data_IF_327324807945
#
_entry.id   IF_327324807945
#
_cell.length_a   1.000
_cell.length_b   1.000
_cell.length_c   1.000
_cell.angle_alpha   90.00
_cell.angle_beta   90.00
_cell.angle_gamma   90.00
#
_symmetry.space_group_name_H-M   'P 1'
#
loop_
_entity.id
_entity.type
_entity.pdbx_description
1 polymer ?
#
# COMPACT_ATOMS: atom_id res chain seq x y z
N UNK A 1 17.92 -13.39 -7.60
CA UNK A 1 17.61 -12.71 -8.69
C UNK A 1 16.61 -11.00 -8.02
N UNK A 2 17.21 -9.90 -8.43
CA UNK A 2 17.25 -9.08 -7.40
C UNK A 2 16.30 -7.56 -8.87
N UNK A 3 15.29 -7.19 -8.16
CA UNK A 3 14.23 -5.89 -8.75
C UNK A 3 14.15 -5.02 -7.33
N UNK A 4 14.09 -3.68 -7.85
CA UNK A 4 13.94 -2.48 -7.56
C UNK A 4 12.99 -1.82 -8.24
N UNK A 5 12.22 -0.47 -7.43
CA UNK A 5 11.19 0.41 -8.34
C UNK A 5 11.02 1.54 -7.53
N UNK A 6 10.82 2.61 -7.57
CA UNK A 6 10.22 3.80 -7.21
C UNK A 6 8.99 4.37 -7.52
N UNK A 7 7.49 4.36 -7.14
CA UNK A 7 6.41 4.78 -7.16
C UNK A 7 5.84 6.35 -6.12
N UNK A 8 5.44 6.82 -6.90
CA UNK A 8 4.81 8.23 -6.39
C UNK A 8 3.62 8.12 -6.15
N UNK A 9 3.19 8.52 -4.97
CA UNK A 9 1.80 8.18 -4.42
C UNK A 9 1.21 9.33 -3.50
N UNK A 10 0.05 10.25 -4.10
CA UNK A 10 -0.32 11.15 -3.90
C UNK A 10 -1.62 11.16 -2.71
N UNK A 11 -0.94 10.42 -1.70
CA UNK A 11 -0.85 10.60 -0.15
C UNK A 11 -0.24 10.18 0.82
N UNK A 12 -0.64 10.62 1.56
CA UNK A 12 0.60 11.55 3.24
C UNK A 12 1.09 10.03 3.41
N UNK A 13 2.22 9.93 3.98
CA UNK A 13 3.27 8.82 4.52
C UNK A 13 2.50 7.45 5.31
N UNK A 14 1.80 8.40 6.38
CA UNK A 14 0.50 7.99 7.47
C UNK A 14 -0.21 6.96 6.44
N UNK A 15 -0.74 7.09 5.63
CA UNK A 15 -2.00 6.87 5.25
C UNK A 15 -1.49 5.66 3.49
N UNK A 16 -0.84 6.28 3.62
CA UNK A 16 -0.04 4.84 2.36
C UNK A 16 0.60 3.98 3.44
N UNK A 17 1.10 4.07 4.34
CA UNK A 17 2.06 3.01 5.86
C UNK A 17 0.31 1.95 6.07
N UNK A 18 -0.74 2.99 6.47
CA UNK A 18 -1.80 2.24 6.86
C UNK A 18 -2.57 1.50 5.89
N UNK A 19 -2.64 2.01 4.41
CA UNK A 19 -2.92 0.48 3.54
C UNK A 19 -2.11 -0.06 3.28
N UNK A 20 -0.73 0.29 3.61
CA UNK A 20 0.30 -1.09 3.13
C UNK A 20 0.10 -2.26 4.45
N UNK A 21 -0.75 -1.64 5.57
CA UNK A 21 -0.41 -2.66 6.71
C UNK A 21 -1.97 -2.88 6.77
N UNK A 22 -3.02 -2.70 5.89
CA UNK A 22 -4.77 -3.47 5.99
C UNK A 22 -4.68 -4.43 5.29
N UNK A 23 -5.26 -5.62 5.53
CA UNK A 23 -5.31 -6.97 4.88
C UNK A 23 -6.59 -6.97 3.62
N UNK A 24 -7.11 -5.82 3.95
CA UNK A 24 -8.69 -5.52 2.88
C UNK A 24 -7.73 -4.33 1.90
N UNK A 25 -6.79 -3.99 2.31
CA UNK A 25 -6.06 -3.04 1.02
C UNK A 25 -5.51 -3.90 0.34
N UNK A 26 -4.52 -4.59 0.91
CA UNK A 26 -3.99 -5.39 0.03
C UNK A 26 -4.22 -5.97 -0.62
N UNK A 27 -5.47 -6.92 -0.39
CA UNK A 27 -6.38 -8.34 -0.69
C UNK A 27 -6.97 -7.49 -2.15
N UNK A 28 -7.65 -6.49 -2.07
CA UNK A 28 -7.88 -5.39 -3.32
C UNK A 28 -6.73 -5.49 -4.71
N UNK A 29 -5.28 -4.73 -3.78
CA UNK A 29 -4.55 -4.32 -4.89
C UNK A 29 -3.91 -5.34 -5.55
N UNK A 30 -3.97 -6.33 -4.68
CA UNK A 30 -2.95 -8.13 -4.93
C UNK A 30 -3.89 -8.24 -5.93
N UNK A 31 -3.35 -8.48 -7.15
CA UNK A 31 -4.34 -9.36 -8.28
C UNK A 31 -4.26 -11.06 -7.96
N UNK A 32 -5.43 -11.30 -8.13
CA UNK A 32 -5.60 -12.91 -8.16
C UNK A 32 -5.66 -13.18 -6.89
N UNK A 33 -5.53 -12.62 -5.85
CA UNK A 33 -5.73 -12.45 -4.37
C UNK A 33 -7.19 -13.16 -3.88
N UNK A 34 -6.96 -14.56 -3.41
CA UNK A 34 -8.66 -14.94 -3.16
C UNK A 34 -8.62 -14.98 -1.47
N UNK A 35 -7.64 -15.14 -0.39
CA UNK A 35 -7.63 -14.48 0.82
C UNK A 35 -6.64 -13.69 0.94
N UNK A 36 -6.48 -13.29 2.05
CA UNK A 36 -5.26 -12.27 2.67
C UNK A 36 -5.64 -12.23 4.15
N UNK A 37 -5.01 -12.53 5.53
CA UNK A 37 -5.56 -12.47 6.71
C UNK A 37 -4.08 -12.37 7.50
N UNK A 38 -4.62 -11.42 8.39
CA UNK A 38 -3.73 -11.05 9.36
C UNK A 38 -3.40 -12.19 10.47
N UNK A 39 -2.45 -12.96 11.04
CA UNK A 39 -2.25 -13.74 11.34
C UNK A 39 -1.61 -14.01 12.78
N UNK A 40 -0.57 -12.82 13.03
CA UNK A 40 -0.06 -11.99 14.03
C UNK A 40 0.19 -10.56 13.93
N UNK A 41 0.73 -9.81 14.41
CA UNK A 41 0.97 -8.27 14.25
C UNK A 41 1.69 -7.96 13.56
N UNK A 42 2.94 -8.77 12.63
CA UNK A 42 3.86 -8.27 11.88
C UNK A 42 3.70 -9.51 10.56
N UNK A 43 2.18 -10.27 10.87
CA UNK A 43 2.38 -11.67 9.73
C UNK A 43 0.85 -11.39 9.03
N UNK A 44 1.18 -11.94 7.42
CA UNK A 44 0.00 -12.41 7.09
C UNK A 44 -0.30 -13.56 6.17
N UNK A 45 -1.23 -14.17 6.38
CA UNK A 45 -1.46 -15.41 5.36
C UNK A 45 -2.42 -15.29 4.40
N UNK A 46 -2.17 -16.28 3.30
CA UNK A 46 -3.07 -15.79 2.40
C UNK A 46 -3.26 -16.72 1.04
N UNK A 47 -3.89 -16.56 0.19
CA UNK A 47 -3.72 -17.19 -0.95
C UNK A 47 -4.01 -16.38 -2.03
N UNK A 48 -3.30 -16.40 -3.29
CA UNK A 48 -3.37 -15.73 -4.18
C UNK A 48 -3.01 -16.44 -5.67
N UNK A 49 -4.11 -16.45 -6.81
CA UNK A 49 -3.91 -17.01 -8.65
C UNK A 49 -2.95 -16.48 -8.68
N UNK A 50 -1.89 -16.82 -9.50
CA UNK A 50 -0.98 -16.42 -10.59
C UNK A 50 -0.66 -17.19 -11.57
N UNK A 51 0.08 -16.47 -12.59
CA UNK A 51 0.03 -16.87 -14.08
C UNK A 51 1.80 -16.07 -14.49
N UNK A 52 3.05 -17.26 -14.28
CA UNK A 52 4.36 -16.77 -14.74
C UNK A 52 4.52 -17.84 -15.72
N UNK A 53 4.38 -16.60 -16.99
CA UNK A 53 4.50 -17.88 -18.45
C UNK A 53 3.41 -18.68 -18.62
N UNK A 54 3.93 -20.09 -18.86
CA UNK A 54 3.14 -20.93 -19.13
C UNK A 54 2.69 -21.53 -17.77
N UNK A 55 3.25 -20.90 -16.64
CA UNK A 55 2.79 -21.75 -15.66
C UNK A 55 1.63 -21.19 -14.67
N UNK A 56 0.69 -21.98 -14.15
CA UNK A 56 -0.68 -21.00 -13.88
C UNK A 56 -0.71 -21.89 -12.46
N UNK A 57 -0.69 -21.03 -11.10
CA UNK A 57 -1.10 -21.79 -10.01
C UNK A 57 -1.89 -21.13 -8.95
N UNK A 58 -2.19 -21.72 -7.62
CA UNK A 58 -2.30 -21.03 -6.59
C UNK A 58 -1.47 -21.35 -5.90
N UNK A 59 -1.05 -19.98 -5.14
CA UNK A 59 -0.08 -20.18 -4.23
C UNK A 59 -0.57 -20.28 -2.73
N UNK A 60 -0.08 -20.71 -1.41
CA UNK A 60 -0.18 -20.03 -0.43
C UNK A 60 0.76 -19.58 -0.13
N UNK A 61 0.34 -17.82 0.26
CA UNK A 61 1.61 -17.05 0.86
C UNK A 61 1.97 -16.88 2.44
N UNK A 62 2.72 -16.81 3.20
CA UNK A 62 2.87 -16.35 4.20
C UNK A 62 4.37 -14.79 3.94
N UNK A 63 3.74 -13.73 4.47
CA UNK A 63 4.28 -12.64 4.47
C UNK A 63 4.41 -12.37 5.68
N UNK A 64 5.94 -11.54 6.07
CA UNK A 64 5.85 -11.04 7.39
C UNK A 64 7.41 -9.71 7.46
N UNK A 65 6.77 -8.82 8.64
CA UNK A 65 7.45 -7.54 8.67
C UNK A 65 8.38 -7.48 9.57
N UNK A 66 9.57 -7.12 9.29
CA UNK A 66 10.82 -7.20 9.74
C UNK A 66 11.05 -5.92 9.87
N UNK A 67 12.19 -5.51 10.87
CA UNK A 67 12.91 -4.04 10.79
C UNK A 67 11.59 -3.27 10.65
N UNK A 68 10.62 -2.84 11.40
CA UNK A 68 9.45 -1.97 11.37
C UNK A 68 10.08 -0.72 12.30
N UNK A 69 10.07 0.36 11.06
CA UNK A 69 10.18 1.77 11.59
C UNK A 69 8.76 2.43 11.22
N UNK A 70 7.87 2.57 12.18
CA UNK A 70 6.42 3.22 11.60
C UNK A 70 6.82 4.53 10.79
N UNK A 71 5.82 4.55 9.87
CA UNK A 71 5.49 5.13 8.88
C UNK A 71 6.97 5.61 8.09
N UNK A 72 8.14 4.71 8.19
CA UNK A 72 9.29 5.21 7.69
C UNK A 72 9.62 3.80 6.74
N UNK A 73 9.60 2.61 7.31
CA UNK A 73 10.66 1.72 6.60
C UNK A 73 10.15 0.25 7.15
N UNK A 74 10.25 -0.89 6.55
CA UNK A 74 10.38 -2.68 6.99
C UNK A 74 10.73 -3.11 5.79
N UNK A 75 11.29 -4.04 6.33
CA UNK A 75 11.62 -5.52 5.44
C UNK A 75 10.42 -6.46 5.48
N UNK A 76 9.93 -6.42 4.27
CA UNK A 76 9.03 -7.75 3.78
C UNK A 76 9.76 -9.20 4.08
N UNK A 77 9.63 -10.12 4.68
CA UNK A 77 10.57 -11.45 4.01
C UNK A 77 8.65 -12.54 3.67
N UNK A 78 9.06 -12.87 2.36
CA UNK A 78 7.39 -13.42 2.24
C UNK A 78 8.35 -15.03 1.32
N UNK A 79 7.00 -16.08 2.11
CA UNK A 79 7.47 -16.99 1.60
C UNK A 79 6.25 -17.55 0.35
N UNK A 80 6.28 -18.50 -0.63
CA UNK A 80 4.77 -18.59 -1.31
C UNK A 80 5.24 -20.29 -1.96
N UNK A 81 4.20 -21.17 -1.78
CA UNK A 81 4.16 -22.60 -2.16
C UNK A 81 2.93 -22.92 -3.06
N UNK A 82 2.95 -24.00 -3.83
CA UNK A 82 2.13 -23.94 -4.97
C UNK A 82 2.26 -25.60 -5.04
N UNK A 83 2.48 -26.48 -4.20
CA UNK A 83 2.56 -28.20 -3.97
C UNK A 83 3.60 -28.46 -4.76
N UNK A 84 3.14 -29.25 -6.25
CA UNK A 84 4.44 -29.77 -7.09
C UNK A 84 4.61 -28.77 -7.95
N UNK A 85 4.06 -27.08 -8.21
CA UNK A 85 4.33 -26.32 -9.06
C UNK A 85 5.55 -25.88 -8.77
N UNK A 86 6.41 -25.99 -7.62
CA UNK A 86 7.09 -24.97 -7.00
C UNK A 86 6.62 -23.75 -5.91
N UNK A 87 7.49 -23.41 -5.54
CA UNK A 87 8.05 -22.28 -4.64
C UNK A 87 8.67 -20.90 -4.80
N UNK A 88 8.73 -20.14 -3.75
CA UNK A 88 8.71 -18.78 -4.12
C UNK A 88 9.69 -18.57 -2.40
N UNK A 89 10.77 -17.24 -2.28
CA UNK A 89 11.20 -17.20 -1.00
C UNK A 89 12.10 -15.91 -1.57
N UNK A 90 11.78 -14.90 -0.73
CA UNK A 90 12.95 -13.68 -0.97
C UNK A 90 12.23 -12.55 0.24
N UNK A 91 13.00 -11.40 0.14
CA UNK A 91 12.80 -10.17 0.98
C UNK A 91 12.88 -8.69 0.14
N UNK A 92 12.08 -8.02 0.75
CA UNK A 92 12.30 -6.80 0.25
C UNK A 92 12.28 -5.69 1.36
N UNK A 93 13.51 -4.55 0.88
CA UNK A 93 13.09 -3.24 2.10
C UNK A 93 12.83 -2.64 1.22
N UNK A 94 11.98 -1.78 1.96
CA UNK A 94 10.91 -0.70 2.02
C UNK A 94 11.08 0.49 2.50
N UNK A 95 10.89 1.70 1.57
CA UNK A 95 11.07 2.94 2.60
C UNK A 95 10.51 3.70 1.85
N UNK A 96 9.78 4.37 2.62
CA UNK A 96 8.59 5.54 2.87
C UNK A 96 9.48 7.11 2.99
N UNK A 97 9.40 7.76 1.92
CA UNK A 97 9.77 9.37 2.03
C UNK A 97 8.80 10.30 2.06
N UNK A 98 8.48 11.63 1.98
CA UNK A 98 7.88 12.75 1.91
C UNK A 98 8.62 13.30 0.60
N UNK A 99 7.76 13.32 -0.77
CA UNK A 99 8.29 14.34 -1.20
C UNK A 99 6.68 14.60 -2.21
N UNK A 100 7.45 16.14 -2.84
CA UNK A 100 6.02 16.96 -3.49
C UNK A 100 4.94 17.10 -2.86
N UNK A 101 3.96 17.12 -1.70
CA UNK A 101 3.01 16.64 -1.18
C UNK A 101 2.79 15.54 -1.07
N UNK A 102 3.37 14.41 -1.07
CA UNK A 102 3.23 12.97 -1.45
C UNK A 102 4.22 12.02 -1.16
N UNK A 103 3.90 10.29 -1.16
CA UNK A 103 4.99 9.66 -1.26
C UNK A 103 5.57 9.35 -1.91
N UNK A 104 7.12 9.35 -2.00
CA UNK A 104 7.69 8.71 -2.68
C UNK A 104 7.84 7.25 -1.70
N UNK A 105 7.43 5.85 -2.28
CA UNK A 105 8.19 4.65 -2.02
C UNK A 105 9.06 4.28 -2.62
N UNK A 106 10.44 3.24 -2.24
CA UNK A 106 11.34 3.09 -2.91
C UNK A 106 11.07 1.52 -2.03
N UNK A 107 11.49 0.43 -2.95
CA UNK A 107 11.75 -0.91 -2.71
C UNK A 107 13.23 -1.59 -3.45
N UNK A 108 13.73 -2.02 -3.00
CA UNK A 108 14.90 -3.30 -3.13
C UNK A 108 14.50 -4.86 -3.04
N UNK A 109 14.56 -5.86 -3.38
CA UNK A 109 13.92 -6.53 -2.99
C UNK A 109 15.04 -7.75 -3.71
N UNK A 110 15.18 -8.94 -3.08
CA UNK A 110 15.77 -10.13 -3.81
C UNK A 110 14.73 -11.52 -3.46
N UNK A 111 14.77 -12.41 -4.21
CA UNK A 111 13.82 -13.23 -4.33
C UNK A 111 14.45 -14.73 -5.49
N UNK A 112 14.18 -15.69 -4.63
CA UNK A 112 14.74 -16.92 -5.16
C UNK A 112 13.46 -17.96 -5.51
N UNK A 113 13.13 -18.57 -6.82
CA UNK A 113 12.18 -19.56 -6.64
C UNK A 113 12.68 -21.42 -7.03
N UNK A 114 11.77 -22.21 -6.67
CA UNK A 114 12.19 -23.00 -7.21
C UNK A 114 11.03 -24.38 -7.76
N UNK A 115 11.15 -25.37 -7.87
CA UNK A 115 10.12 -26.43 -8.87
C UNK A 115 10.23 -25.75 -10.28
N UNK A 116 8.94 -26.51 -11.13
CA UNK A 116 8.38 -26.15 -12.23
C UNK A 116 8.83 -24.52 -12.96
N UNK A 117 8.40 -23.51 -11.61
CA UNK A 117 8.71 -21.86 -11.85
C UNK A 117 10.57 -21.80 -12.21
N UNK A 118 11.31 -22.33 -11.29
CA UNK A 118 12.49 -22.61 -12.02
C UNK A 118 12.85 -22.80 -13.55
N UNK A 119 12.08 -23.43 -13.99
CA UNK A 119 12.51 -23.84 -15.54
C UNK A 119 11.71 -22.89 -16.00
N UNK A 120 10.94 -21.98 -16.26
CA UNK A 120 10.73 -21.05 -16.69
C UNK A 120 11.38 -20.19 -17.30
N UNK A 121 12.57 -19.87 -16.61
CA UNK A 121 13.58 -19.04 -17.18
C UNK A 121 13.87 -17.42 -16.09
N UNK A 122 14.74 -17.19 -15.90
CA UNK A 122 14.87 -16.04 -14.80
C UNK A 122 14.23 -14.97 -15.09
N UNK A 123 14.56 -14.29 -16.71
CA UNK A 123 14.16 -13.51 -17.40
C UNK A 123 12.38 -13.00 -16.81
N UNK A 124 11.67 -14.69 -17.43
CA UNK A 124 9.90 -14.02 -17.76
C UNK A 124 9.77 -14.44 -15.98
N UNK A 125 10.57 -14.75 -15.14
CA UNK A 125 10.17 -14.32 -13.45
C UNK A 125 10.40 -13.06 -12.90
N UNK A 126 11.45 -12.62 -13.49
CA UNK A 126 11.71 -11.07 -13.06
C UNK A 126 10.36 -10.35 -13.91
N UNK A 127 10.21 -10.74 -14.91
CA UNK A 127 9.48 -9.35 -15.81
C UNK A 127 7.72 -9.97 -15.42
N UNK A 128 7.46 -11.07 -14.69
CA UNK A 128 5.93 -10.98 -13.81
C UNK A 128 6.89 -10.29 -12.90
N UNK A 129 7.09 -9.97 -11.72
CA UNK A 129 7.58 -10.15 -10.86
C UNK A 129 7.30 -8.02 -10.83
N UNK A 130 7.99 -7.57 -11.67
CA UNK A 130 8.11 -6.62 -12.12
C UNK A 130 6.49 -6.04 -12.53
N UNK A 131 6.35 -6.83 -12.75
CA UNK A 131 4.46 -6.00 -13.43
C UNK A 131 3.59 -6.26 -12.26
N UNK A 132 3.61 -7.62 -11.19
CA UNK A 132 3.21 -7.65 -10.51
C UNK A 132 3.13 -6.73 -9.28
N UNK A 133 4.28 -5.91 -9.10
CA UNK A 133 4.50 -4.97 -8.42
C UNK A 133 4.14 -3.52 -9.04
N UNK A 134 4.22 -3.26 -10.06
CA UNK A 134 3.75 -1.75 -11.13
C UNK A 134 1.96 -2.07 -10.88
N UNK A 135 1.57 -3.25 -11.28
CA UNK A 135 0.35 -3.32 -11.16
C UNK A 135 -0.40 -3.39 -9.57
N UNK A 136 0.02 -3.57 -8.88
CA UNK A 136 -0.05 -3.41 -7.55
C UNK A 136 -0.05 -2.24 -7.22
N UNK A 137 1.11 -1.49 -7.07
CA UNK A 137 1.27 0.17 -6.61
C UNK A 137 0.41 1.19 -7.53
N UNK A 138 0.27 0.49 -9.19
CA UNK A 138 -0.85 1.43 -9.34
C UNK A 138 -2.46 1.10 -8.93
N UNK A 139 -2.46 0.27 -8.53
CA UNK A 139 -3.93 -0.20 -7.59
C UNK A 139 -4.06 0.63 -6.33
N UNK A 140 -3.14 0.71 -5.55
CA UNK A 140 -2.95 1.27 -4.50
C UNK A 140 -2.90 2.70 -4.84
N UNK A 141 -2.34 3.48 -5.35
CA UNK A 141 -2.82 4.78 -5.99
C UNK A 141 -3.89 5.24 -6.06
N UNK A 142 -4.59 4.46 -6.80
CA UNK A 142 -6.58 4.51 -7.14
C UNK A 142 -6.89 4.50 -5.87
N UNK A 143 -6.75 3.33 -5.14
CA UNK A 143 -7.99 3.12 -4.49
C UNK A 143 -7.49 4.07 -2.93
N UNK A 144 -6.60 4.98 -3.35
CA UNK A 144 -5.90 5.82 -1.89
C UNK A 144 -6.47 7.18 -2.55
N UNK A 145 -6.41 7.76 -3.98
CA UNK A 145 -7.00 8.87 -4.63
C UNK A 145 -8.68 8.97 -4.10
N UNK A 146 -9.14 7.58 -4.68
CA UNK A 146 -10.52 7.48 -4.63
C UNK A 146 -11.02 7.56 -2.82
N UNK A 147 -10.73 7.05 -2.04
CA UNK A 147 -10.43 7.23 -0.70
C UNK A 147 -10.62 9.17 0.15
N UNK A 148 -9.77 9.72 -1.13
CA UNK A 148 -9.35 11.12 -0.19
C UNK A 148 -10.86 11.49 0.01
N UNK A 149 -11.20 12.42 0.78
CA UNK A 149 -12.00 13.36 0.34
C UNK A 149 -12.22 14.33 0.10
N UNK A 150 -13.21 15.01 -0.41
CA UNK A 150 -13.47 15.87 -1.16
C UNK A 150 -13.06 17.37 -0.65
N UNK A 151 -12.47 17.51 0.38
CA UNK A 151 -12.57 18.47 1.36
C UNK A 151 -11.36 19.38 1.03
N UNK A 152 -10.58 17.96 1.13
CA UNK A 152 -8.75 18.44 0.39
C UNK A 152 -8.72 19.02 -0.73
N UNK A 153 -9.50 18.88 -1.94
CA UNK A 153 -9.33 19.03 -3.26
C UNK A 153 -10.22 20.59 -3.56
N UNK A 154 -11.02 20.89 -2.57
CA UNK A 154 -11.48 22.21 -2.25
C UNK A 154 -10.65 22.93 -1.50
N UNK A 155 -9.72 22.60 -0.98
CA UNK A 155 -8.91 23.96 -0.24
C UNK A 155 -7.73 24.03 -1.34
N UNK A 156 -7.37 23.52 -2.36
CA UNK A 156 -6.37 23.98 -3.38
C UNK A 156 -6.75 24.73 -4.62
N UNK A 157 -8.53 25.19 -4.12
CA UNK A 157 -8.79 26.12 -5.61
C UNK A 157 -9.15 27.34 -5.14
N UNK A 158 -8.77 27.46 -3.90
CA UNK A 158 -9.07 29.00 -3.52
C UNK A 158 -7.87 30.14 -4.37
N UNK A 159 -8.44 30.71 -5.55
CA UNK A 159 -8.14 31.90 -5.96
C UNK A 159 -7.51 32.85 -4.80
N UNK A 160 -6.30 33.35 -4.69
CA UNK A 160 -6.32 34.71 -4.13
C UNK A 160 -7.27 35.88 -4.48
N UNK A 161 -8.51 35.55 -3.72
CA UNK A 161 -8.88 37.12 -4.16
C UNK A 161 -8.15 38.32 -3.08
N UNK A 162 -8.07 39.46 -3.26
CA UNK A 162 -7.70 40.75 -3.15
C UNK A 162 -8.29 41.30 -1.81
N UNK A 163 -7.59 41.67 -1.06
CA UNK A 163 -8.03 42.31 0.28
C UNK A 163 -8.70 43.71 -0.25
N UNK A 164 -10.24 43.64 -0.13
CA UNK A 164 -10.56 44.97 -0.04
C UNK A 164 -11.55 45.51 1.61
N UNK A 165 -11.24 46.20 2.59
CA UNK A 165 -11.49 46.87 3.85
C UNK A 165 -12.68 47.12 3.70
N UNK A 166 -14.11 46.62 4.55
CA UNK A 166 -14.82 47.41 4.87
C UNK A 166 -15.60 46.36 5.61
N UNK A 167 -15.74 47.10 7.80
CA UNK A 167 -16.25 46.30 8.43
C UNK A 167 -17.65 46.83 8.14
N UNK A 168 -18.54 46.23 9.15
CA UNK A 168 -18.57 46.33 10.35
C UNK A 168 -18.96 45.29 11.13
N UNK A 169 -18.95 45.26 12.29
CA UNK A 169 -19.18 44.70 13.62
C UNK A 169 -20.75 44.39 13.97
N UNK A 170 -21.19 43.11 14.25
CA UNK A 170 -22.35 42.67 15.46
C UNK A 170 -22.14 41.18 15.67
N UNK A 171 -22.02 40.89 16.87
CA UNK A 171 -22.62 40.00 17.00
C UNK A 171 -22.29 38.37 16.89
N UNK A 172 -21.89 37.34 17.44
CA UNK A 172 -22.31 37.16 18.92
C UNK A 172 -22.32 35.72 19.08
N UNK A 173 -21.70 34.69 19.50
CA UNK A 173 -22.08 33.75 20.52
C UNK A 173 -22.75 32.56 20.07
N UNK A 174 -22.81 31.40 19.61
CA UNK A 174 -23.39 30.26 19.79
C UNK A 174 -22.28 29.11 19.33
N UNK A 175 -21.24 28.65 19.29
CA UNK A 175 -21.21 27.47 19.13
C UNK A 175 -19.96 27.05 19.98
N UNK A 176 -20.25 26.87 21.52
CA UNK A 176 -19.62 26.09 22.66
C UNK A 176 -20.31 25.13 23.37
N UNK A 177 -21.13 24.75 22.71
CA UNK A 177 -22.22 23.67 23.27
C UNK A 177 -22.83 22.01 22.91
N UNK A 178 -21.76 21.77 21.95
CA UNK A 178 -21.86 20.22 21.32
C UNK A 178 -20.69 19.47 21.29
N UNK A 179 -19.61 20.02 21.85
CA UNK A 179 -18.56 18.56 22.14
C UNK A 179 -18.52 18.11 23.37
N UNK A 180 -19.37 18.70 24.94
CA UNK A 180 -19.13 18.28 25.67
C UNK A 180 -19.93 17.13 26.20
N UNK A 181 -21.30 17.12 24.99
CA UNK A 181 -22.23 15.49 25.01
C UNK A 181 -21.76 14.44 24.45
N UNK A 182 -20.29 14.68 23.40
CA UNK A 182 -20.43 13.19 23.25
C UNK A 182 -19.34 12.49 23.86
N UNK A 183 -18.75 13.12 25.21
CA UNK A 183 -17.64 12.61 25.45
C UNK A 183 -18.17 11.87 27.14
N UNK A 184 -19.56 11.79 27.37
CA UNK A 184 -20.66 11.25 28.51
C UNK A 184 -21.19 10.42 28.55
N UNK A 185 -21.14 9.95 27.53
CA UNK A 185 -22.04 8.69 26.95
C UNK A 185 -21.36 7.57 26.00
N UNK A 186 -20.38 7.07 26.76
CA UNK A 186 -19.82 5.32 26.68
C UNK A 186 -19.05 5.32 27.74
#
# INVERSE_FOLDING_TARGET
MDISGEYRIAATRETVWAALNDPAMLQKCIQGCESLERTADNEFQGKVAAAIGPVRAKFNVVLRLENVVPTESYTLTGESKAGSVGFGRGSADVVLSERDGGTLLSYTADFKVGGKLAQVGSRLVVGATKKTADDFFGRLSRELEASRPEEEAAAEAVPAAEADSRLPLVAGLAVAGLLVWWFLVR
#
